data_IF_321390322164
#
_entry.id   IF_321390322164
#
_cell.length_a   1.000
_cell.length_b   1.000
_cell.length_c   1.000
_cell.angle_alpha   90.00
_cell.angle_beta   90.00
_cell.angle_gamma   90.00
#
_symmetry.space_group_name_H-M   'P 1'
#
loop_
_entity.id
_entity.type
_entity.pdbx_description
1 polymer ?
#
# COMPACT_ATOMS: atom_id res chain seq x y z
N UNK A 1 22.11 -4.98 -9.82
CA UNK A 1 21.31 -3.13 -9.88
C UNK A 1 19.75 -3.72 -10.15
N UNK A 2 19.05 -3.64 -9.35
CA UNK A 2 17.95 -3.55 -9.95
C UNK A 2 17.89 -1.95 -11.31
N UNK A 3 17.30 -2.44 -12.32
CA UNK A 3 17.23 -1.07 -13.47
C UNK A 3 16.15 0.11 -12.76
N UNK A 4 16.66 0.84 -12.15
CA UNK A 4 15.60 2.53 -11.72
C UNK A 4 14.66 2.75 -13.03
N UNK A 5 13.06 2.07 -12.79
CA UNK A 5 11.93 2.45 -13.68
C UNK A 5 12.10 4.20 -14.19
N UNK A 6 12.52 4.58 -15.11
CA UNK A 6 11.64 5.99 -15.60
C UNK A 6 10.15 6.01 -15.76
N UNK A 7 9.59 6.39 -14.29
CA UNK A 7 8.38 5.98 -14.63
C UNK A 7 7.78 7.38 -15.47
N UNK A 8 8.23 8.39 -15.43
CA UNK A 8 8.19 9.39 -16.61
C UNK A 8 8.02 9.41 -17.76
N UNK A 9 8.57 8.33 -18.02
CA UNK A 9 8.76 7.95 -19.46
C UNK A 9 8.17 6.88 -20.44
N UNK A 10 7.08 6.37 -19.04
CA UNK A 10 6.04 4.97 -19.56
C UNK A 10 4.78 5.37 -20.20
N UNK A 11 4.86 5.40 -21.42
CA UNK A 11 3.64 4.98 -22.31
C UNK A 11 2.23 4.83 -21.60
N UNK A 12 0.95 5.18 -22.28
CA UNK A 12 -0.18 4.36 -21.61
C UNK A 12 -0.92 3.58 -22.38
N UNK A 13 -1.33 2.52 -22.53
CA UNK A 13 -2.11 1.51 -23.44
C UNK A 13 -3.70 2.48 -23.47
N UNK A 14 -4.39 3.02 -24.45
CA UNK A 14 -5.54 3.52 -24.48
C UNK A 14 -6.62 2.99 -23.78
N UNK A 15 -7.21 3.20 -22.84
CA UNK A 15 -8.54 2.41 -22.54
C UNK A 15 -9.44 1.97 -23.02
N UNK A 16 -9.46 2.56 -24.22
CA UNK A 16 -10.63 1.51 -25.31
C UNK A 16 -9.93 0.18 -25.62
N UNK A 17 -8.55 0.14 -25.78
CA UNK A 17 -7.58 -1.28 -25.97
C UNK A 17 -6.98 -2.15 -24.79
N UNK A 18 -7.61 -1.90 -23.71
CA UNK A 18 -7.23 -2.28 -22.59
C UNK A 18 -8.36 -3.15 -22.05
N UNK A 19 -7.80 -4.40 -22.23
CA UNK A 19 -8.72 -5.62 -21.83
C UNK A 19 -8.81 -6.17 -20.71
N UNK A 20 -9.91 -6.38 -20.48
CA UNK A 20 -10.73 -6.76 -18.95
C UNK A 20 -9.59 -8.35 -19.15
N UNK A 21 -8.92 -8.28 -17.35
CA UNK A 21 -9.60 -7.53 -16.18
C UNK A 21 -8.36 -6.85 -15.79
N UNK A 22 -7.99 -6.41 -16.89
CA UNK A 22 -6.46 -4.73 -16.76
C UNK A 22 -7.37 -3.40 -16.62
N UNK A 23 -7.25 -2.55 -15.47
CA UNK A 23 -7.87 -1.94 -15.39
C UNK A 23 -6.87 -0.52 -15.97
N UNK A 24 -5.53 -0.49 -15.93
CA UNK A 24 -4.38 0.44 -16.79
C UNK A 24 -3.28 -0.66 -17.23
N UNK A 25 -2.75 -0.31 -18.16
CA UNK A 25 -1.36 -0.65 -18.64
C UNK A 25 -0.24 0.33 -19.06
N UNK A 26 0.56 0.53 -18.54
CA UNK A 26 1.63 1.09 -19.22
C UNK A 26 2.75 0.29 -19.69
N UNK A 27 3.30 1.10 -20.33
CA UNK A 27 4.87 -0.01 -21.07
C UNK A 27 5.60 0.90 -21.40
N UNK A 28 7.09 0.82 -21.45
CA UNK A 28 8.53 1.47 -21.76
C UNK A 28 9.65 0.49 -22.72
N UNK A 29 10.07 1.29 -23.55
CA UNK A 29 10.65 0.71 -24.38
C UNK A 29 12.03 0.69 -24.24
N UNK A 30 12.66 -0.46 -23.34
CA UNK A 30 13.97 -0.17 -23.13
C UNK A 30 14.80 0.59 -23.90
N UNK A 31 15.71 1.45 -23.40
CA UNK A 31 16.65 2.78 -23.97
C UNK A 31 18.09 1.65 -25.24
N UNK A 32 17.93 0.49 -24.65
CA UNK A 32 19.28 -0.48 -24.67
C UNK A 32 18.61 -0.94 -26.14
N UNK A 33 17.30 -1.38 -26.21
CA UNK A 33 16.43 -2.24 -27.34
C UNK A 33 16.39 -3.85 -27.02
N UNK A 34 16.89 -3.97 -25.42
CA UNK A 34 16.75 -5.37 -25.03
C UNK A 34 14.94 -6.05 -24.90
N UNK A 35 14.62 -4.84 -24.74
CA UNK A 35 13.18 -5.55 -24.73
C UNK A 35 11.66 -4.32 -24.50
N UNK A 36 10.44 -4.89 -23.78
CA UNK A 36 9.95 -3.70 -23.59
C UNK A 36 9.35 -3.97 -22.11
N UNK A 37 9.42 -3.30 -21.35
CA UNK A 37 8.51 -3.08 -20.01
C UNK A 37 7.37 -2.93 -19.62
N UNK A 38 6.46 -3.80 -18.94
CA UNK A 38 4.88 -3.51 -19.02
C UNK A 38 4.79 -3.60 -17.06
N UNK A 39 3.91 -3.35 -17.06
CA UNK A 39 3.33 -2.05 -15.71
C UNK A 39 1.99 -2.46 -16.32
N UNK A 40 1.46 -3.78 -16.07
CA UNK A 40 -0.02 -4.13 -16.07
C UNK A 40 -1.33 -4.03 -14.45
N UNK A 41 -2.19 -3.19 -14.55
CA UNK A 41 -3.31 -3.13 -12.80
C UNK A 41 -4.54 -3.91 -13.64
N UNK A 42 -4.20 -5.06 -12.87
CA UNK A 42 -5.67 -5.80 -12.53
C UNK A 42 -6.79 -5.21 -11.89
N UNK A 43 -8.32 -4.94 -12.16
CA UNK A 43 -8.99 -4.40 -11.95
C UNK A 43 -9.44 -5.49 -10.53
N UNK A 44 -9.31 -5.27 -9.33
CA UNK A 44 -9.84 -5.50 -8.09
C UNK A 44 -10.88 -5.64 -8.10
N UNK A 45 -12.16 -5.88 -8.63
CA UNK A 45 -12.98 -6.59 -8.13
C UNK A 45 -13.14 -7.59 -7.00
N UNK A 46 -12.16 -7.93 -6.70
CA UNK A 46 -12.74 -9.17 -5.75
C UNK A 46 -11.94 -9.02 -4.45
N UNK A 47 -13.10 -8.36 -3.13
CA UNK A 47 -12.76 -8.14 -1.88
C UNK A 47 -11.69 -10.33 -1.65
N UNK A 48 -10.52 -10.32 -1.43
CA UNK A 48 -10.46 -11.40 -0.65
C UNK A 48 -10.95 -11.88 0.72
N UNK A 49 -11.65 -13.06 0.46
CA UNK A 49 -12.78 -13.54 1.55
C UNK A 49 -11.95 -13.55 2.82
N UNK A 50 -12.50 -12.73 3.63
CA UNK A 50 -12.11 -12.73 5.06
C UNK A 50 -10.43 -11.89 5.16
N UNK A 51 -10.26 -10.83 4.60
CA UNK A 51 -10.06 -9.60 4.26
C UNK A 51 -9.72 -9.04 4.91
N UNK A 52 -9.23 -7.93 5.76
CA UNK A 52 -9.45 -6.86 6.58
C UNK A 52 -8.69 -6.01 6.67
N UNK A 53 -8.80 -4.51 6.34
CA UNK A 53 -8.18 -3.34 6.10
C UNK A 53 -7.93 -2.05 7.45
N UNK A 54 -7.20 -1.69 7.38
CA UNK A 54 -6.62 -0.56 8.25
C UNK A 54 -5.71 0.45 7.51
N UNK A 55 -6.04 1.67 8.49
CA UNK A 55 -5.37 3.13 8.12
C UNK A 55 -4.83 3.86 9.40
N UNK A 56 -3.83 3.95 9.37
CA UNK A 56 -3.03 4.41 10.43
C UNK A 56 -2.10 6.13 10.35
N UNK A 57 -2.73 6.91 10.47
CA UNK A 57 -2.33 8.32 10.42
C UNK A 57 -1.51 8.95 11.36
N UNK A 58 -0.53 9.53 11.15
CA UNK A 58 0.14 10.07 12.08
C UNK A 58 -0.24 11.34 12.69
N UNK A 59 -0.03 11.37 13.96
CA UNK A 59 -0.88 12.50 14.88
C UNK A 59 0.13 12.87 15.21
N UNK A 60 1.19 12.94 15.33
CA UNK A 60 2.79 13.94 15.60
C UNK A 60 2.75 15.60 15.81
N UNK A 61 3.44 16.07 16.30
CA UNK A 61 3.32 17.27 16.51
C UNK A 61 4.12 17.90 14.91
N UNK A 62 4.85 17.09 13.99
CA UNK A 62 5.00 17.35 12.80
C UNK A 62 4.11 17.60 11.87
N UNK A 63 3.25 16.86 12.09
CA UNK A 63 1.87 16.56 11.27
C UNK A 63 0.78 17.86 11.77
N UNK A 64 0.93 18.65 12.48
CA UNK A 64 0.21 19.47 12.84
C UNK A 64 -0.14 20.59 11.68
N UNK A 65 0.80 21.55 10.84
CA UNK A 65 0.69 22.06 9.66
C UNK A 65 -0.47 21.35 8.50
N UNK A 66 0.01 19.97 8.70
CA UNK A 66 -1.31 19.75 7.35
C UNK A 66 -2.43 19.17 7.68
N UNK A 67 -3.07 19.18 9.12
CA UNK A 67 -4.36 19.31 9.54
C UNK A 67 -5.15 21.06 9.25
N UNK A 68 -3.99 21.05 9.16
CA UNK A 68 -4.84 23.30 9.11
C UNK A 68 -4.88 23.75 10.57
N UNK A 69 -4.04 23.24 11.30
CA UNK A 69 -4.27 24.43 12.80
C UNK A 69 -3.74 25.42 13.21
N UNK A 70 -2.40 25.74 12.30
CA UNK A 70 -1.38 26.85 12.75
C UNK A 70 -2.02 28.40 11.68
N UNK A 71 -2.74 28.90 12.77
CA UNK A 71 -3.08 30.31 12.30
C UNK A 71 -1.46 30.88 12.40
N UNK A 72 -1.05 31.64 11.27
CA UNK A 72 -0.20 32.39 11.33
C UNK A 72 -0.56 33.80 11.86
N UNK A 73 -1.38 33.86 12.27
CA UNK A 73 -2.32 35.70 12.35
C UNK A 73 -3.98 35.54 12.72
N UNK A 74 -4.64 36.42 13.67
CA UNK A 74 -6.02 35.74 14.09
C UNK A 74 -6.78 36.51 12.46
N UNK A 75 -5.87 37.64 11.76
CA UNK A 75 -6.07 37.96 10.70
C UNK A 75 -6.38 37.29 9.12
N UNK A 76 -5.78 36.03 9.38
CA UNK A 76 -5.62 35.34 7.91
C UNK A 76 -6.47 33.98 8.55
N UNK A 77 -7.32 33.56 7.28
CA UNK A 77 -7.99 32.59 7.28
C UNK A 77 -7.15 31.48 8.06
N UNK A 78 -8.04 30.26 8.54
CA UNK A 78 -7.01 28.97 9.04
C UNK A 78 -6.85 28.57 7.53
N UNK A 79 -5.58 27.54 7.69
CA UNK A 79 -5.19 26.74 6.81
C UNK A 79 -5.68 26.04 6.46
N UNK A 80 -6.06 25.42 5.28
CA UNK A 80 -6.76 24.18 4.87
C UNK A 80 -6.15 22.78 5.14
N UNK A 81 -6.75 22.27 5.82
CA UNK A 81 -7.00 20.98 6.28
C UNK A 81 -6.67 20.05 5.07
N UNK A 82 -5.18 19.13 5.00
CA UNK A 82 -4.77 18.80 3.61
C UNK A 82 -5.17 17.40 4.16
N UNK A 83 -4.77 16.84 5.16
CA UNK A 83 -4.96 15.20 6.01
C UNK A 83 -6.33 14.83 5.19
N UNK A 84 -7.64 15.68 5.61
CA UNK A 84 -9.24 15.39 5.75
C UNK A 84 -9.19 15.02 4.63
N UNK A 85 -9.25 15.26 3.12
CA UNK A 85 -9.61 14.99 1.95
C UNK A 85 -8.54 13.91 1.15
N UNK A 86 -7.35 13.09 1.91
CA UNK A 86 -6.88 12.22 1.23
C UNK A 86 -7.28 11.42 2.29
N UNK A 87 -7.35 11.79 3.61
CA UNK A 87 -7.66 10.18 4.46
C UNK A 87 -9.29 9.63 4.25
N UNK A 88 -10.35 10.72 3.82
CA UNK A 88 -11.49 10.26 2.90
C UNK A 88 -11.44 9.45 2.05
N UNK A 89 -10.73 9.46 1.25
CA UNK A 89 -10.53 8.98 -0.27
C UNK A 89 -9.69 7.65 -0.11
N UNK A 90 -8.45 7.89 1.14
CA UNK A 90 -7.81 6.28 1.17
C UNK A 90 -8.77 5.13 2.07
N UNK A 91 -9.45 5.73 3.09
CA UNK A 91 -10.43 5.17 3.96
C UNK A 91 -11.46 4.68 3.00
N UNK A 92 -11.80 5.06 2.78
CA UNK A 92 -12.94 4.93 1.22
C UNK A 92 -12.45 3.58 0.36
N UNK A 93 -11.57 4.13 -0.15
CA UNK A 93 -10.70 2.60 -1.08
C UNK A 93 -10.50 1.96 -0.40
N UNK A 94 -9.92 1.94 1.01
CA UNK A 94 -9.74 0.24 1.42
C UNK A 94 -10.83 -0.16 2.20
N UNK A 95 -11.69 0.41 2.43
CA UNK A 95 -13.08 0.03 2.95
C UNK A 95 -14.03 -0.87 2.05
N UNK A 96 -13.65 -0.15 0.34
CA UNK A 96 -13.69 -1.21 -0.52
C UNK A 96 -13.59 -2.22 -0.93
N UNK A 97 -12.07 -2.77 -0.48
CA UNK A 97 -11.13 -3.54 -0.54
C UNK A 97 -11.71 -4.96 0.48
N UNK A 98 -11.68 -4.24 1.63
CA UNK A 98 -12.16 -5.28 2.49
C UNK A 98 -13.48 -6.48 2.37
N UNK A 99 -12.69 -7.37 2.99
CA UNK A 99 -14.19 -8.42 2.85
C UNK A 99 -15.61 -8.11 3.85
N UNK A 100 -15.41 -7.30 4.84
CA UNK A 100 -16.55 -6.73 5.37
C UNK A 100 -17.00 -5.00 4.79
N UNK A 101 -16.39 -4.76 4.33
CA UNK A 101 -17.17 -3.48 3.51
C UNK A 101 -16.18 -1.99 4.59
N UNK A 102 -15.18 -2.58 5.34
CA UNK A 102 -14.71 -1.56 6.70
C UNK A 102 -13.50 -1.40 6.71
N UNK A 103 -12.99 -0.32 7.38
CA UNK A 103 -11.87 0.03 7.19
C UNK A 103 -11.58 0.21 8.83
N UNK A 104 -10.56 0.15 9.35
CA UNK A 104 -10.29 0.61 10.93
C UNK A 104 -9.13 1.68 10.61
N UNK A 105 -9.56 2.65 11.47
CA UNK A 105 -8.90 3.81 10.84
C UNK A 105 -8.74 4.39 12.61
N UNK A 106 -7.27 4.80 12.52
CA UNK A 106 -6.77 5.20 13.66
C UNK A 106 -5.86 6.77 13.58
N UNK A 107 -5.35 7.34 14.33
CA UNK A 107 -4.37 8.63 14.69
C UNK A 107 -3.38 7.22 15.56
N UNK A 108 -1.96 7.10 15.04
CA UNK A 108 -1.23 7.11 15.53
C UNK A 108 0.70 8.05 16.35
N UNK A 109 1.07 7.94 16.56
CA UNK A 109 2.10 9.05 17.33
C UNK A 109 1.53 9.83 18.05
N UNK A 110 0.37 9.77 18.70
CA UNK A 110 -0.81 10.80 19.56
C UNK A 110 0.15 10.88 20.68
N UNK A 111 -0.32 12.20 21.70
CA UNK A 111 0.24 11.67 23.30
C UNK A 111 1.49 11.82 23.43
N UNK A 112 1.82 11.98 25.02
CA UNK A 112 3.33 11.68 25.54
C UNK A 112 4.09 10.68 24.27
N UNK A 113 5.50 11.34 24.01
CA UNK A 113 6.55 10.31 23.55
C UNK A 113 5.36 9.67 22.46
N UNK A 114 4.71 10.17 21.77
CA UNK A 114 4.36 9.37 20.51
C UNK A 114 3.83 8.10 20.76
N UNK A 115 3.31 7.63 21.54
CA UNK A 115 3.20 6.03 22.09
C UNK A 115 1.71 5.79 22.11
N UNK A 116 0.85 6.71 22.48
CA UNK A 116 -0.86 6.21 22.45
C UNK A 116 -1.08 6.14 21.07
N UNK A 117 -2.47 5.68 20.45
CA UNK A 117 -3.00 5.21 19.55
C UNK A 117 -4.79 5.98 19.91
N UNK A 118 -5.13 6.90 19.30
CA UNK A 118 -6.57 7.49 19.41
C UNK A 118 -7.35 6.82 18.08
N UNK A 119 -8.09 6.18 18.61
CA UNK A 119 -9.28 5.38 17.71
C UNK A 119 -10.39 6.45 16.92
N UNK A 120 -10.09 6.06 15.53
CA UNK A 120 -11.33 6.54 15.28
C UNK A 120 -12.57 5.63 15.27
N UNK A 121 -12.37 4.78 14.54
CA UNK A 121 -13.80 3.77 14.47
C UNK A 121 -13.45 2.41 13.18
N UNK A 122 -14.43 2.12 13.09
CA UNK A 122 -14.59 1.20 11.48
C UNK A 122 -15.34 1.96 10.76
N UNK A 123 -14.73 2.10 9.67
CA UNK A 123 -16.00 3.12 8.46
C UNK A 123 -15.96 2.23 6.92
N UNK A 124 -17.21 1.91 6.89
CA UNK A 124 -18.05 1.91 5.36
C UNK A 124 -17.32 3.03 4.69
N UNK A 125 -17.36 2.18 2.60
CA UNK A 125 -17.20 3.11 2.14
C UNK A 125 -17.77 4.85 2.47
N UNK A 126 -19.30 4.66 2.44
CA UNK A 126 -19.55 5.89 2.56
C UNK A 126 -19.95 6.62 3.67
N UNK A 127 -19.02 6.17 5.24
CA UNK A 127 -18.54 6.75 6.28
C UNK A 127 -17.31 7.60 6.03
N UNK A 128 -16.60 7.05 5.53
CA UNK A 128 -15.16 7.06 5.31
C UNK A 128 -15.42 8.69 3.93
N UNK A 129 -16.18 8.66 3.30
CA UNK A 129 -16.47 9.74 2.39
C UNK A 129 -16.65 10.92 3.29
N UNK A 130 -17.51 10.56 4.32
CA UNK A 130 -18.28 11.90 4.58
C UNK A 130 -17.53 12.28 6.46
N UNK A 131 -16.97 11.53 6.45
CA UNK A 131 -15.77 11.66 8.09
C UNK A 131 -15.06 12.34 8.03
N UNK A 132 -15.37 13.47 8.98
CA UNK A 132 -14.78 14.66 9.55
C UNK A 132 -13.16 14.06 9.96
N UNK A 133 -11.87 13.90 8.95
CA UNK A 133 -11.05 13.88 9.83
C UNK A 133 -10.21 14.78 10.41
N UNK A 134 -10.82 15.45 10.94
CA UNK A 134 -10.20 17.08 12.56
C UNK A 134 -8.65 16.27 13.03
N UNK A 135 -8.12 17.25 13.68
CA UNK A 135 -7.00 17.10 14.67
C UNK A 135 -6.87 16.00 15.62
N UNK A 136 -6.10 15.66 15.81
CA UNK A 136 -6.00 14.66 16.96
C UNK A 136 -6.54 14.82 18.26
N UNK A 137 -7.08 14.58 19.01
CA UNK A 137 -7.04 14.87 20.18
C UNK A 137 -6.17 15.45 21.28
N UNK A 138 -5.04 15.05 21.25
CA UNK A 138 -3.60 15.03 21.53
C UNK A 138 -2.18 14.79 20.70
N UNK A 139 -1.64 15.71 19.79
CA UNK A 139 -0.70 15.73 19.13
C UNK A 139 0.52 15.00 19.83
N UNK A 140 1.07 14.09 19.43
CA UNK A 140 2.38 13.27 20.11
C UNK A 140 3.56 14.05 20.06
N UNK A 141 4.13 13.72 20.89
CA UNK A 141 5.81 14.24 20.87
C UNK A 141 6.88 13.70 20.66
N UNK A 142 6.54 12.51 20.01
CA UNK A 142 7.51 11.32 19.48
C UNK A 142 6.82 10.79 18.57
N UNK A 143 7.55 9.85 17.84
CA UNK A 143 6.80 9.12 16.69
C UNK A 143 7.13 7.61 16.68
N UNK A 144 6.36 7.27 17.30
CA UNK A 144 6.63 5.26 17.50
C UNK A 144 5.47 4.72 17.31
N UNK A 145 6.11 3.67 15.87
CA UNK A 145 4.92 3.13 14.84
C UNK A 145 4.80 1.73 15.64
N UNK A 146 5.74 0.99 17.09
CA UNK A 146 5.03 -0.52 17.50
C UNK A 146 3.76 -0.27 18.25
N UNK A 147 3.10 0.72 18.85
CA UNK A 147 1.69 0.43 19.30
C UNK A 147 0.73 0.55 18.12
N UNK A 148 1.03 1.08 17.06
CA UNK A 148 0.24 1.20 15.73
C UNK A 148 0.07 -0.31 15.28
N UNK A 149 1.17 -0.57 15.12
CA UNK A 149 1.27 -1.96 14.35
C UNK A 149 0.08 -2.75 15.36
N UNK A 150 1.08 -2.96 16.91
CA UNK A 150 0.30 -3.91 17.73
C UNK A 150 -1.62 -3.86 17.59
N UNK A 151 -1.94 -2.89 17.12
CA UNK A 151 -3.29 -2.37 17.71
C UNK A 151 -3.85 -2.90 16.41
N UNK A 152 -3.44 -3.27 15.28
CA UNK A 152 -3.86 -4.05 14.15
C UNK A 152 -3.40 -5.15 14.14
N UNK A 153 -2.60 -5.90 14.60
CA UNK A 153 -2.03 -7.18 14.65
C UNK A 153 -1.44 -7.82 15.84
N UNK A 154 -1.82 -7.70 16.93
CA UNK A 154 -1.47 -8.25 18.13
C UNK A 154 -2.59 -9.32 19.16
N UNK A 155 -4.33 -8.31 18.19
CA UNK A 155 -5.41 -8.92 18.84
C UNK A 155 -5.67 -8.20 20.28
N UNK A 156 -5.27 -7.82 21.20
CA UNK A 156 -5.27 -7.96 22.47
C UNK A 156 -6.85 -6.65 22.18
N UNK A 157 -6.39 -5.43 21.44
CA UNK A 157 -7.48 -4.47 21.12
C UNK A 157 -7.93 -4.94 20.24
N UNK A 158 -7.66 -5.52 19.26
CA UNK A 158 -8.80 -5.85 17.79
C UNK A 158 -8.51 -7.61 17.50
N UNK A 159 -9.33 -8.18 18.14
CA UNK A 159 -9.12 -9.96 17.83
C UNK A 159 -9.44 -10.15 16.39
N UNK A 160 -10.94 -9.35 15.82
CA UNK A 160 -11.06 -9.87 14.31
C UNK A 160 -10.21 -9.90 13.55
N UNK A 161 -9.14 -8.46 13.86
CA UNK A 161 -8.00 -7.68 12.79
C UNK A 161 -6.57 -9.07 12.69
N UNK A 162 -6.65 -9.39 13.84
CA UNK A 162 -5.44 -10.64 14.15
C UNK A 162 -5.86 -11.85 13.30
N UNK A 163 -7.13 -12.06 13.88
CA UNK A 163 -8.34 -13.45 13.15
C UNK A 163 -8.48 -13.01 11.70
N UNK A 164 -8.33 -12.20 11.07
CA UNK A 164 -8.35 -11.91 9.39
C UNK A 164 -7.97 -13.55 8.96
N UNK A 165 -8.45 -13.67 8.11
CA UNK A 165 -7.37 -14.45 6.75
C UNK A 165 -6.32 -14.02 5.91
N UNK A 166 -6.63 -12.59 5.84
CA UNK A 166 -5.17 -11.90 5.41
C UNK A 166 -5.41 -10.27 5.51
N UNK A 167 -4.76 -9.90 6.22
CA UNK A 167 -4.96 -7.93 6.99
C UNK A 167 -3.89 -6.81 6.12
N UNK A 168 -4.19 -6.34 5.59
CA UNK A 168 -3.37 -4.91 4.90
C UNK A 168 -3.28 -3.98 5.70
N UNK A 169 -2.55 -3.26 6.59
CA UNK A 169 -2.70 -1.99 7.14
C UNK A 169 -1.51 -1.22 6.79
N UNK A 170 -1.87 0.06 6.53
CA UNK A 170 -1.48 0.89 6.15
C UNK A 170 -1.24 2.16 7.13
N UNK A 171 0.61 2.83 6.92
CA UNK A 171 0.49 3.59 8.08
C UNK A 171 1.83 5.32 7.13
N UNK A 172 0.74 5.88 7.60
CA UNK A 172 1.03 7.30 7.30
C UNK A 172 1.58 8.10 7.81
N UNK A 173 3.19 8.64 7.78
CA UNK A 173 4.30 9.76 8.31
C UNK A 173 5.06 10.72 7.80
N UNK A 174 4.92 11.83 8.32
CA UNK A 174 6.05 13.12 7.84
C UNK A 174 7.36 12.85 8.77
N UNK A 175 7.61 12.04 9.60
CA UNK A 175 8.12 11.87 10.69
C UNK A 175 9.66 10.87 10.41
N UNK A 176 10.69 10.81 11.31
CA UNK A 176 11.21 9.83 11.88
C UNK A 176 10.56 8.97 12.80
N UNK A 177 10.67 7.29 12.92
CA UNK A 177 10.36 6.39 13.65
C UNK A 177 11.47 6.27 14.61
N UNK A 178 10.85 6.68 15.74
CA UNK A 178 11.95 6.46 16.79
C UNK A 178 12.21 5.04 17.72
N UNK A 179 11.00 4.09 17.09
CA UNK A 179 11.44 2.89 17.94
C UNK A 179 11.51 1.60 16.98
N UNK A 180 12.70 1.84 16.03
CA UNK A 180 12.54 1.38 14.67
C UNK A 180 13.14 -0.28 14.98
N UNK A 181 14.10 -0.36 16.36
CA UNK A 181 14.71 -1.69 16.12
C UNK A 181 13.93 -2.26 17.19
N UNK A 182 12.60 -2.23 17.98
CA UNK A 182 11.50 -2.83 18.45
C UNK A 182 10.61 -3.26 17.37
N UNK A 183 10.16 -2.18 16.37
CA UNK A 183 9.50 -2.78 15.22
C UNK A 183 10.07 -3.78 14.59
N UNK A 184 11.48 -4.46 14.01
CA UNK A 184 12.01 -5.01 13.26
C UNK A 184 12.09 -6.26 14.11
N UNK A 185 12.08 -6.19 15.39
CA UNK A 185 11.96 -7.23 16.30
C UNK A 185 10.73 -7.82 16.50
N UNK A 186 9.73 -7.07 16.15
CA UNK A 186 8.47 -7.29 16.81
C UNK A 186 7.84 -7.82 15.00
N UNK A 187 8.35 -7.33 13.88
CA UNK A 187 7.97 -7.64 12.42
C UNK A 187 8.65 -8.94 12.17
N UNK A 188 9.98 -9.42 12.58
CA UNK A 188 10.62 -10.97 12.39
C UNK A 188 10.07 -11.85 13.46
N UNK A 189 9.66 -11.57 14.23
CA UNK A 189 8.60 -12.13 15.30
C UNK A 189 7.47 -12.81 14.29
N UNK A 190 6.85 -11.68 13.95
CA UNK A 190 5.50 -11.94 13.38
C UNK A 190 5.86 -12.68 12.02
N UNK A 191 7.01 -12.70 11.24
CA UNK A 191 6.54 -12.99 9.88
C UNK A 191 7.59 -14.63 10.00
N UNK A 192 8.03 -15.24 11.09
CA UNK A 192 8.21 -16.45 11.71
C UNK A 192 7.20 -16.83 11.83
N UNK A 193 6.04 -16.12 12.61
CA UNK A 193 4.77 -16.85 13.39
C UNK A 193 4.02 -17.39 11.90
N UNK A 194 4.12 -16.44 10.38
CA UNK A 194 3.22 -16.75 9.33
C UNK A 194 3.71 -17.61 8.81
N UNK A 195 5.11 -18.03 8.18
CA UNK A 195 5.92 -19.13 7.84
C UNK A 195 5.59 -20.08 8.63
N UNK A 196 5.56 -19.65 9.47
CA UNK A 196 5.00 -21.35 10.72
C UNK A 196 3.52 -22.19 10.60
N UNK A 197 2.86 -20.78 9.89
CA UNK A 197 1.16 -21.31 9.75
C UNK A 197 0.53 -20.87 11.12
N UNK A 198 1.16 -20.35 12.37
CA UNK A 198 0.87 -19.92 13.12
C UNK A 198 0.06 -18.20 12.83
N UNK A 199 0.02 -17.44 12.29
CA UNK A 199 -0.77 -16.48 11.89
C UNK A 199 -1.08 -16.15 10.69
N UNK A 200 -1.92 -15.96 9.80
CA UNK A 200 -2.63 -15.58 8.79
C UNK A 200 -1.30 -14.33 8.16
N UNK A 201 -1.31 -14.47 6.57
CA UNK A 201 -0.96 -13.65 6.09
C UNK A 201 -1.65 -12.32 6.42
N UNK A 202 -0.45 -11.28 6.59
CA UNK A 202 -0.67 -9.64 6.76
C UNK A 202 0.64 -9.24 6.00
N UNK A 203 0.27 -7.62 5.15
CA UNK A 203 1.05 -7.19 4.37
C UNK A 203 0.79 -5.67 5.24
N UNK A 204 1.82 -5.31 5.26
CA UNK A 204 2.37 -3.97 6.03
C UNK A 204 2.97 -2.68 4.74
N UNK A 205 2.20 -1.48 4.86
CA UNK A 205 2.80 -0.50 3.85
C UNK A 205 2.70 0.74 4.81
N UNK A 206 3.99 1.19 4.47
CA UNK A 206 4.03 2.42 4.91
C UNK A 206 4.75 3.33 3.40
N UNK A 207 3.73 4.71 4.17
CA UNK A 207 3.95 6.04 3.09
C UNK A 207 4.83 7.32 4.02
N UNK A 208 5.85 7.81 3.58
CA UNK A 208 6.32 8.79 3.93
C UNK A 208 5.62 10.18 3.29
N UNK A 209 5.50 10.75 3.96
CA UNK A 209 4.87 12.22 3.36
C UNK A 209 6.17 13.39 3.38
N UNK A 210 6.50 13.75 2.34
CA UNK A 210 7.21 15.29 2.35
C UNK A 210 8.52 14.75 2.76
N UNK A 211 9.44 15.91 2.94
CA UNK A 211 10.81 15.94 2.91
C UNK A 211 11.93 15.48 4.39
N UNK A 212 10.21 15.76 5.22
CA UNK A 212 11.42 15.33 6.63
C UNK A 212 11.70 14.08 6.89
N UNK A 213 10.61 12.99 5.82
CA UNK A 213 10.67 11.52 6.70
C UNK A 213 12.19 11.50 6.01
N UNK A 214 12.29 10.39 7.18
CA UNK A 214 13.41 9.62 6.80
C UNK A 214 13.89 8.63 5.97
N UNK A 215 14.21 8.55 4.65
CA UNK A 215 13.87 8.08 3.87
C UNK A 215 15.12 6.24 3.67
N UNK A 216 16.16 6.44 4.69
CA UNK A 216 16.63 5.20 4.94
C UNK A 216 15.89 4.36 5.83
N UNK A 217 14.72 5.06 6.80
CA UNK A 217 14.12 3.78 7.70
C UNK A 217 13.29 3.57 6.37
N UNK A 218 12.20 4.26 6.15
CA UNK A 218 11.62 3.57 4.58
C UNK A 218 12.05 2.21 3.83
N UNK A 219 13.71 2.54 3.48
CA UNK A 219 13.84 1.25 2.86
C UNK A 219 14.67 0.31 3.72
N UNK A 220 14.44 0.67 4.85
CA UNK A 220 15.36 -0.22 5.54
C UNK A 220 13.71 -1.65 6.51
N UNK A 221 12.82 -0.88 6.21
CA UNK A 221 11.55 -1.24 6.33
C UNK A 221 11.28 -2.10 5.51
N UNK A 222 11.51 -1.80 4.05
CA UNK A 222 11.03 -2.51 2.68
C UNK A 222 12.23 -3.65 2.46
N UNK A 223 13.16 -3.65 2.45
CA UNK A 223 13.93 -4.43 2.64
C UNK A 223 14.22 -5.47 4.02
N UNK A 224 13.48 -5.51 4.97
CA UNK A 224 13.64 -5.88 6.55
C UNK A 224 14.10 -8.08 6.12
N UNK A 225 15.17 -8.07 6.19
CA UNK A 225 15.39 -9.47 6.27
C UNK A 225 15.19 -10.31 7.63
N UNK A 226 13.93 -10.78 7.60
CA UNK A 226 13.06 -11.43 9.10
C UNK A 226 13.98 -12.93 8.92
N UNK A 227 14.92 -13.35 8.03
CA UNK A 227 14.91 -14.92 8.02
C UNK A 227 13.82 -15.79 7.67
N UNK A 228 13.24 -15.44 6.87
CA UNK A 228 11.66 -15.84 6.43
C UNK A 228 11.79 -15.84 4.89
N UNK A 229 10.91 -16.43 4.20
CA UNK A 229 10.41 -16.38 2.84
C UNK A 229 9.38 -15.09 3.02
N UNK A 230 8.83 -14.51 4.24
CA UNK A 230 7.59 -13.75 4.38
C UNK A 230 8.03 -12.50 3.56
N UNK A 231 7.72 -11.64 3.10
CA UNK A 231 7.70 -9.84 2.66
C UNK A 231 6.51 -9.27 3.26
N UNK A 232 6.98 -8.92 4.38
CA UNK A 232 6.05 -7.75 4.72
C UNK A 232 5.50 -6.42 4.95
N UNK A 233 6.66 -5.81 4.27
CA UNK A 233 6.91 -4.42 4.03
C UNK A 233 6.54 -4.34 2.65
N UNK A 234 5.94 -3.07 2.44
CA UNK A 234 6.62 -2.59 1.50
C UNK A 234 6.56 -0.65 1.59
N UNK A 235 7.29 0.20 0.97
CA UNK A 235 7.80 1.59 1.58
C UNK A 235 7.50 2.37 0.41
N UNK A 236 7.00 3.80 0.72
CA UNK A 236 7.08 4.20 -0.46
C UNK A 236 7.11 5.89 -0.11
N UNK A 237 7.49 6.70 -0.94
CA UNK A 237 7.50 8.65 -0.63
C UNK A 237 6.57 9.10 -1.28
N UNK A 238 6.27 10.02 -0.68
CA UNK A 238 4.94 11.18 -1.60
C UNK A 238 5.74 12.44 -1.14
N UNK A 239 5.35 13.10 -2.37
CA UNK A 239 6.29 14.45 -2.39
C UNK A 239 5.34 15.57 -1.51
N UNK A 240 4.28 15.51 -1.81
CA UNK A 240 2.92 16.18 -1.11
C UNK A 240 1.48 15.39 -0.79
N UNK A 241 0.67 15.79 -0.04
CA UNK A 241 -0.66 15.32 0.49
C UNK A 241 -1.39 14.87 -0.98
N UNK A 242 -1.35 15.79 -1.89
CA UNK A 242 -1.87 15.64 -3.20
C UNK A 242 -1.41 14.60 -4.26
N UNK A 243 -0.08 14.48 -3.97
CA UNK A 243 0.46 12.90 -4.61
C UNK A 243 -0.23 11.38 -4.20
N UNK A 244 -0.40 11.80 -2.86
CA UNK A 244 -0.37 10.24 -1.72
C UNK A 244 -1.85 9.47 -2.26
N UNK A 245 -2.65 9.74 -2.99
CA UNK A 245 -3.53 9.33 -3.67
C UNK A 245 -3.13 8.41 -4.70
N UNK A 246 -2.69 8.56 -5.51
CA UNK A 246 -1.96 8.13 -7.04
C UNK A 246 -1.08 6.96 -6.45
N UNK A 247 -0.34 7.30 -5.53
CA UNK A 247 0.93 6.42 -4.76
C UNK A 247 0.02 5.62 -3.90
N UNK A 248 -0.77 5.77 -2.97
CA UNK A 248 -1.29 5.13 -2.31
C UNK A 248 -2.73 3.92 -3.75
N UNK A 249 -3.32 4.39 -4.19
CA UNK A 249 -3.75 3.46 -5.00
C UNK A 249 -2.88 2.43 -5.37
N UNK A 250 -1.67 2.69 -6.19
CA UNK A 250 -0.64 1.90 -6.42
C UNK A 250 0.11 0.77 -5.50
N UNK A 251 0.33 1.60 -4.16
CA UNK A 251 0.85 0.53 -3.34
C UNK A 251 -0.54 -0.43 -2.61
N UNK A 252 -1.16 -0.26 -2.67
CA UNK A 252 -2.63 -1.15 -2.34
C UNK A 252 -2.83 -1.73 -3.22
N UNK A 253 -2.95 -1.66 -4.80
CA UNK A 253 -3.05 -2.69 -5.44
C UNK A 253 -1.82 -3.42 -5.67
N UNK A 254 -0.63 -3.09 -5.62
CA UNK A 254 1.08 -4.13 -5.32
C UNK A 254 0.44 -5.04 -4.31
N UNK A 255 0.58 -4.38 -3.03
CA UNK A 255 0.69 -5.09 -1.71
C UNK A 255 -1.05 -6.33 -1.78
N UNK A 256 -1.64 -6.02 -2.75
CA UNK A 256 -2.67 -7.24 -2.87
C UNK A 256 -2.36 -8.75 -3.88
N UNK A 257 -2.67 -9.55 -3.43
CA UNK A 257 -2.80 -10.72 -3.77
C UNK A 257 -4.39 -10.94 -3.92
N UNK A 258 -4.55 -11.17 -5.42
CA UNK A 258 -5.58 -11.40 -5.58
C UNK A 258 -5.97 -12.73 -6.17
N UNK A 259 -5.33 -13.45 -6.52
CA UNK A 259 -5.67 -15.21 -6.31
C UNK A 259 -4.18 -15.83 -5.82
N UNK A 260 -4.50 -16.73 -4.94
CA UNK A 260 -3.23 -17.32 -4.47
C UNK A 260 -3.10 -18.80 -5.21
N UNK A 261 -1.78 -18.74 -4.95
CA UNK A 261 -1.01 -19.68 -6.05
C UNK A 261 -1.99 -20.02 -7.76
N UNK A 262 -1.64 -18.61 -8.03
CA UNK A 262 -2.02 -19.03 -9.43
C UNK A 262 -1.76 -17.73 -10.17
N UNK A 263 -1.89 -18.02 -11.89
CA UNK A 263 -1.15 -16.62 -12.28
C UNK A 263 0.30 -17.10 -12.86
N UNK A 264 -0.26 -17.15 -14.77
CA UNK A 264 1.01 -17.42 -15.80
C UNK A 264 0.91 -16.19 -16.70
N UNK A 265 2.09 -15.18 -17.03
CA UNK A 265 2.11 -14.46 -18.13
C UNK A 265 3.25 -15.09 -18.87
N UNK A 266 2.40 -14.89 -20.46
CA UNK A 266 3.45 -15.37 -21.77
C UNK A 266 3.35 -14.26 -22.52
N UNK A 267 4.62 -14.20 -23.42
CA UNK A 267 5.06 -13.27 -24.45
C UNK A 267 4.70 -13.72 -25.69
N UNK A 268 4.52 -12.94 -27.02
CA UNK A 268 3.91 -13.43 -27.94
C UNK A 268 4.48 -15.38 -28.12
N UNK A 269 4.77 -15.27 -28.21
CA UNK A 269 5.35 -16.61 -28.87
C UNK A 269 5.55 -17.74 -27.71
N UNK A 270 4.81 -17.58 -26.73
CA UNK A 270 4.11 -18.24 -25.77
C UNK A 270 4.94 -18.70 -24.70
N UNK A 271 6.28 -18.41 -24.44
CA UNK A 271 7.40 -18.46 -23.61
C UNK A 271 6.76 -18.10 -22.05
N UNK A 272 7.36 -18.51 -21.26
CA UNK A 272 6.64 -18.15 -19.93
C UNK A 272 7.37 -16.66 -19.44
N UNK A 273 7.22 -15.65 -19.35
CA UNK A 273 8.01 -14.29 -19.19
C UNK A 273 7.63 -14.43 -17.68
N UNK A 274 6.77 -14.62 -16.83
CA UNK A 274 6.64 -14.54 -15.49
C UNK A 274 5.79 -15.56 -14.86
N UNK A 275 6.13 -16.38 -13.50
CA UNK A 275 5.36 -17.03 -12.85
C UNK A 275 4.72 -16.83 -11.47
N UNK A 276 3.67 -16.64 -11.49
CA UNK A 276 3.05 -16.46 -9.66
C UNK A 276 2.26 -17.32 -9.33
N UNK A 277 2.44 -18.97 -9.85
CA UNK A 277 1.42 -19.85 -9.38
C UNK A 277 2.51 -20.62 -7.84
N UNK A 278 3.25 -19.94 -7.39
CA UNK A 278 3.59 -20.33 -6.12
C UNK A 278 3.67 -18.93 -5.24
N UNK A 279 3.25 -17.98 -5.62
CA UNK A 279 3.50 -16.57 -5.19
C UNK A 279 2.11 -15.67 -4.84
N UNK A 280 1.44 -16.16 -5.66
CA UNK A 280 -0.12 -15.92 -5.71
C UNK A 280 -0.21 -14.28 -6.95
N UNK A 281 -1.08 -14.26 -7.62
CA UNK A 281 -1.34 -13.69 -8.81
C UNK A 281 -1.49 -11.67 -8.23
N UNK A 282 -0.32 -11.33 -8.03
CA UNK A 282 -1.08 -9.37 -7.54
C UNK A 282 -1.36 -8.70 -8.23
N UNK A 283 -2.48 -7.40 -7.46
CA UNK A 283 -3.31 -6.90 -8.61
C UNK A 283 -2.14 -6.08 -9.38
N UNK A 284 -0.92 -5.97 -9.26
CA UNK A 284 0.03 -5.15 -10.29
C UNK A 284 1.33 -6.24 -10.77
N UNK A 285 1.05 -6.43 -12.04
CA UNK A 285 2.35 -7.24 -12.78
C UNK A 285 3.23 -6.28 -13.09
N UNK A 286 4.87 -6.57 -13.07
CA UNK A 286 5.70 -5.95 -13.26
C UNK A 286 6.50 -6.83 -14.40
N UNK A 287 6.86 -6.61 -15.45
CA UNK A 287 7.53 -7.87 -16.60
C UNK A 287 8.15 -7.23 -17.59
N UNK A 288 9.01 -7.96 -18.30
CA UNK A 288 9.50 -7.57 -19.40
C UNK A 288 9.36 -7.80 -20.56
N UNK A 289 8.59 -8.15 -21.61
CA UNK A 289 8.82 -8.87 -22.67
C UNK A 289 9.80 -8.76 -23.39
N UNK A 290 10.61 -9.75 -24.35
CA UNK A 290 11.58 -9.70 -25.32
C UNK A 290 11.39 -8.68 -26.47
N UNK A 291 12.20 -7.99 -27.35
CA UNK A 291 11.97 -7.56 -28.51
C UNK A 291 11.13 -7.74 -29.50
N UNK A 292 11.13 -8.91 -29.58
CA UNK A 292 10.86 -9.79 -30.86
C UNK A 292 9.30 -10.48 -30.60
N UNK A 293 9.03 -10.36 -29.26
CA UNK A 293 7.58 -10.90 -28.86
C UNK A 293 6.95 -9.99 -27.86
N UNK A 294 7.17 -8.35 -28.14
CA UNK A 294 6.76 -7.23 -27.49
C UNK A 294 5.54 -6.61 -28.10
N UNK A 295 4.41 -7.44 -29.23
CA UNK A 295 2.97 -6.83 -29.52
C UNK A 295 2.28 -7.39 -28.58
N UNK A 296 2.16 -8.59 -28.14
CA UNK A 296 1.17 -8.85 -27.08
C UNK A 296 1.54 -9.70 -25.66
N UNK A 297 0.85 -10.11 -24.90
CA UNK A 297 1.20 -10.68 -23.85
C UNK A 297 -0.15 -11.71 -23.21
N UNK A 298 0.12 -12.86 -23.03
CA UNK A 298 -1.44 -13.37 -22.61
C UNK A 298 -0.74 -13.95 -20.87
N UNK A 299 -2.05 -13.44 -20.09
CA UNK A 299 -2.31 -13.83 -18.95
C UNK A 299 -3.38 -15.07 -18.80
N UNK A 300 -2.88 -16.11 -17.93
CA UNK A 300 -3.28 -17.24 -17.41
C UNK A 300 -3.97 -17.26 -15.98
N UNK A 301 -4.92 -16.89 -15.73
CA UNK A 301 -5.68 -17.16 -14.51
C UNK A 301 -6.83 -17.64 -14.26
N UNK A 302 -6.85 -18.77 -13.20
CA UNK A 302 -8.26 -19.23 -12.83
C UNK A 302 -8.74 -20.09 -13.92
N UNK A 303 -8.10 -20.45 -15.06
CA UNK A 303 -8.63 -21.25 -15.90
C UNK A 303 -8.76 -20.60 -17.27
N UNK A 304 -8.89 -19.36 -17.09
CA UNK A 304 -9.01 -18.15 -18.19
C UNK A 304 -7.87 -17.82 -19.20
N UNK A 305 -7.41 -17.35 -20.10
CA UNK A 305 -6.43 -16.89 -21.21
C UNK A 305 -7.21 -15.79 -21.59
N UNK A 306 -6.34 -14.27 -21.54
CA UNK A 306 -6.31 -13.21 -21.91
C UNK A 306 -5.28 -12.84 -22.32
N UNK A 307 -5.51 -12.41 -23.60
CA UNK A 307 -4.41 -11.74 -24.62
C UNK A 307 -4.45 -10.61 -25.10
N UNK A 308 -3.38 -9.69 -24.09
CA UNK A 308 -3.69 -8.08 -24.05
C UNK A 308 -2.73 -7.49 -25.56
N UNK A 309 -3.03 -7.12 -26.36
CA UNK A 309 -2.20 -6.47 -27.55
C UNK A 309 -1.65 -5.31 -26.77
N UNK A 310 -0.18 -5.04 -26.89
CA UNK A 310 0.17 -3.49 -27.34
C UNK A 310 0.68 -2.64 -27.86
N UNK A 311 0.19 -1.38 -28.26
CA UNK A 311 0.98 -0.52 -29.10
C UNK A 311 1.74 -1.01 -29.95
#
# INVERSE_FOLDING_TARGET
>A
MAEQIDREKMKLVPQAETLEPFSKINYWDKPDGSGRMILAFIKADVTREGSRMGIAIDGSGSMEPLFGKKQLSAFLPPAPNHVKPAAQAMSSYLASKSADGKVAVIYWAVGPGGKDVQIIGDLTTSEAEKFNFGVPTNYGTGTQLLPALKYFTDGVARKDLKEAKWGMYIFITDGQIEDMDEVKKYCTSMAKDIEAGRRNDIKLVIIGLGDQVAEDQLEELDNLETGTEVDLWNAMKASEMKDLMDIFSEVADESMILVPADGLVRDEGGNIVINYRDTGLPAKLEFTLPKNASKAFTLEVGGNTITQPLP
#
